data_IF_077957608445
#
_entry.id   IF_077957608445
#
_cell.length_a   1.000
_cell.length_b   1.000
_cell.length_c   1.000
_cell.angle_alpha   90.00
_cell.angle_beta   90.00
_cell.angle_gamma   90.00
#
_symmetry.space_group_name_H-M   'P 1'
#
loop_
_entity.id
_entity.type
_entity.pdbx_description
1 polymer ?
#
# COMPACT_ATOMS: atom_id res chain seq x y z
N UNK A 1 19.97 98.48 10.43
CA UNK A 1 19.31 97.28 10.34
C UNK A 1 19.93 96.11 9.70
N UNK A 2 20.11 95.16 10.68
CA UNK A 2 21.66 93.60 9.99
C UNK A 2 21.10 92.94 9.64
N UNK A 3 21.61 92.48 9.00
CA UNK A 3 21.60 91.39 7.56
C UNK A 3 22.23 90.06 9.01
N UNK A 4 21.07 89.09 9.05
CA UNK A 4 21.46 88.01 9.27
C UNK A 4 22.23 86.89 8.76
N UNK A 5 23.53 87.04 8.47
CA UNK A 5 23.77 85.17 7.92
C UNK A 5 23.52 84.08 8.59
N UNK A 6 22.68 82.75 8.04
CA UNK A 6 22.41 81.96 8.30
C UNK A 6 23.62 80.68 7.99
N UNK A 7 24.84 80.19 8.85
CA UNK A 7 25.41 79.13 8.30
C UNK A 7 24.87 78.05 8.05
N UNK A 8 25.00 77.20 7.32
CA UNK A 8 24.62 75.91 7.17
C UNK A 8 25.49 74.63 7.34
N UNK A 9 24.89 73.64 8.66
CA UNK A 9 26.04 73.20 9.49
C UNK A 9 25.89 71.46 8.45
N UNK A 10 26.36 70.98 7.22
CA UNK A 10 26.64 69.65 7.12
C UNK A 10 27.05 68.50 7.33
N UNK A 11 25.26 68.37 8.42
CA UNK A 11 25.80 66.77 8.97
C UNK A 11 25.95 65.22 8.20
N UNK A 12 27.23 64.89 8.18
CA UNK A 12 27.32 63.51 7.51
C UNK A 12 26.66 62.89 8.10
N UNK A 13 25.63 61.99 7.24
CA UNK A 13 25.03 61.05 8.07
C UNK A 13 25.98 59.90 7.40
N UNK A 14 26.39 59.12 8.61
CA UNK A 14 26.96 57.48 8.53
C UNK A 14 26.15 56.43 8.30
N UNK A 15 25.75 55.91 6.81
CA UNK A 15 24.73 54.98 7.50
C UNK A 15 25.85 53.48 7.16
N UNK A 16 25.56 53.19 8.78
CA UNK A 16 25.73 51.55 8.89
C UNK A 16 24.98 50.74 8.37
N UNK A 17 26.12 49.95 7.40
CA UNK A 17 25.27 48.56 6.63
C UNK A 17 24.93 47.79 8.06
N UNK A 18 23.72 47.50 7.94
CA UNK A 18 23.67 46.08 8.72
C UNK A 18 23.27 45.08 8.13
N UNK A 19 23.97 44.37 8.32
CA UNK A 19 24.20 42.87 7.31
C UNK A 19 23.25 42.15 8.03
N UNK A 20 21.96 41.64 7.55
CA UNK A 20 21.06 40.94 8.27
C UNK A 20 21.74 39.54 7.85
N UNK A 21 22.17 38.71 8.81
CA UNK A 21 22.36 37.45 8.54
C UNK A 21 21.59 36.83 8.51
N UNK A 22 21.06 36.23 7.22
CA UNK A 22 19.72 35.64 7.21
C UNK A 22 20.21 33.96 7.54
N UNK A 23 20.28 33.68 8.81
CA UNK A 23 20.13 31.90 9.71
C UNK A 23 19.08 31.46 9.13
N UNK A 24 19.34 30.85 8.22
CA UNK A 24 18.27 29.62 7.63
C UNK A 24 17.98 29.07 8.61
N UNK A 25 17.12 28.98 8.86
CA UNK A 25 16.61 27.61 9.86
C UNK A 25 16.69 26.90 9.81
N UNK A 26 17.52 25.34 9.11
CA UNK A 26 17.48 24.18 9.17
C UNK A 26 16.17 23.47 9.34
N UNK A 27 14.75 23.63 8.94
CA UNK A 27 14.05 22.73 8.95
C UNK A 27 14.72 21.39 9.31
N UNK A 28 14.19 20.35 10.95
CA UNK A 28 14.90 19.53 11.22
C UNK A 28 14.21 18.17 9.52
N UNK A 29 15.57 18.33 9.00
CA UNK A 29 15.40 17.36 7.75
C UNK A 29 14.29 16.26 8.28
N UNK A 30 13.29 15.64 7.75
CA UNK A 30 13.00 14.32 8.11
C UNK A 30 14.29 13.75 7.70
N UNK A 31 14.80 12.68 9.00
CA UNK A 31 15.79 11.94 8.31
C UNK A 31 15.02 10.95 7.47
N UNK A 32 15.25 10.55 6.49
CA UNK A 32 15.12 9.50 5.56
C UNK A 32 14.84 8.37 6.22
N UNK A 33 14.26 8.00 6.26
CA UNK A 33 13.33 6.87 7.21
C UNK A 33 13.54 5.66 5.78
N UNK A 34 13.83 5.70 4.80
CA UNK A 34 14.28 5.37 3.45
C UNK A 34 15.49 5.14 3.15
N UNK A 35 16.71 5.59 3.62
CA UNK A 35 17.91 5.63 2.82
C UNK A 35 18.46 4.06 3.37
N UNK A 36 18.58 3.56 1.76
CA UNK A 36 18.79 2.46 1.55
C UNK A 36 17.89 0.67 1.78
N UNK A 37 16.86 1.13 1.82
CA UNK A 37 15.76 0.29 1.89
C UNK A 37 14.68 0.76 1.58
N UNK A 38 14.05 -0.02 0.56
CA UNK A 38 13.02 -0.23 -0.35
C UNK A 38 12.08 -1.62 -0.27
N UNK A 39 10.48 -0.90 -0.25
CA UNK A 39 9.43 -1.91 -0.10
C UNK A 39 9.48 -3.09 -0.90
N UNK A 40 9.24 -4.13 -0.30
CA UNK A 40 9.25 -5.10 -0.88
C UNK A 40 7.81 -6.31 -0.69
N UNK A 41 7.24 -5.57 0.34
CA UNK A 41 5.89 -6.49 0.53
C UNK A 41 4.67 -5.18 1.25
N UNK A 42 3.42 -4.89 1.13
CA UNK A 42 3.01 -4.10 1.97
C UNK A 42 1.37 -4.68 1.37
N UNK A 43 0.45 -4.33 2.91
CA UNK A 43 -1.08 -3.99 2.59
C UNK A 43 -1.30 -3.23 3.50
N UNK A 44 -2.59 -3.02 2.78
CA UNK A 44 -3.22 -1.01 3.47
C UNK A 44 -3.73 -1.82 4.98
N UNK A 45 -3.32 -1.16 5.30
CA UNK A 45 -3.86 -1.33 7.07
C UNK A 45 -6.04 -1.04 6.92
N UNK A 46 -6.74 -1.35 7.58
CA UNK A 46 -8.17 -1.78 8.07
C UNK A 46 -8.64 -1.73 9.54
N UNK A 47 -9.42 -1.26 9.63
CA UNK A 47 -9.90 -1.37 10.72
C UNK A 47 -10.99 -2.69 10.76
N UNK A 48 -10.92 -3.99 11.45
CA UNK A 48 -10.93 -4.90 12.06
C UNK A 48 -11.75 -4.99 12.87
N UNK A 49 -13.24 -5.86 13.09
CA UNK A 49 -14.17 -5.94 14.21
C UNK A 49 -13.59 -7.28 14.91
N UNK A 50 -12.57 -8.00 14.50
CA UNK A 50 -12.68 -9.20 14.93
C UNK A 50 -11.25 -9.64 14.17
N UNK A 51 -11.20 -11.23 14.48
CA UNK A 51 -11.14 -12.03 15.43
C UNK A 51 -10.36 -11.72 16.55
N UNK A 52 -10.28 -12.10 17.91
CA UNK A 52 -9.76 -11.86 18.87
C UNK A 52 -8.32 -12.61 19.52
N UNK A 53 -7.30 -12.03 19.86
CA UNK A 53 -6.10 -12.61 19.66
C UNK A 53 -5.43 -12.23 21.53
N UNK A 54 -5.58 -13.53 22.06
CA UNK A 54 -5.25 -13.35 23.17
C UNK A 54 -3.63 -14.40 23.54
N UNK A 55 -3.06 -13.97 24.33
CA UNK A 55 -2.17 -14.71 24.44
C UNK A 55 -1.39 -15.99 23.32
N UNK A 56 -1.99 -15.45 22.08
CA UNK A 56 -1.72 -16.30 21.01
C UNK A 56 -0.36 -15.94 19.60
N UNK A 57 0.27 -16.32 18.87
CA UNK A 57 1.59 -16.02 17.88
C UNK A 57 0.51 -16.50 16.69
N UNK A 58 0.47 -15.70 15.59
CA UNK A 58 0.36 -15.40 14.15
C UNK A 58 1.47 -15.87 13.53
N UNK A 59 1.36 -16.44 12.41
CA UNK A 59 2.26 -16.68 11.59
C UNK A 59 1.94 -16.37 10.12
N UNK A 60 2.14 -14.64 9.91
CA UNK A 60 1.59 -14.47 8.84
C UNK A 60 2.85 -14.55 7.81
N UNK A 61 1.88 -15.24 6.26
CA UNK A 61 2.69 -15.36 4.85
C UNK A 61 2.84 -14.00 4.03
N UNK A 62 4.27 -13.47 3.45
CA UNK A 62 3.57 -12.96 2.70
C UNK A 62 5.37 -13.23 1.66
N UNK A 63 4.85 -12.26 0.60
CA UNK A 63 5.59 -12.56 -0.68
C UNK A 63 6.20 -11.29 -1.01
N UNK A 64 7.12 -11.07 -0.64
CA UNK A 64 8.31 -10.10 -1.27
C UNK A 64 8.37 -10.09 -2.95
N UNK A 65 8.38 -8.93 -3.62
CA UNK A 65 8.19 -8.93 -4.79
C UNK A 65 10.04 -8.08 -5.13
N UNK A 66 11.15 -7.66 -4.48
CA UNK A 66 12.21 -7.26 -4.46
C UNK A 66 13.04 -8.29 -3.90
N UNK A 67 14.27 -8.84 -3.71
CA UNK A 67 15.19 -9.25 -3.17
C UNK A 67 16.12 -8.65 -2.10
N UNK A 68 17.07 -8.60 -1.56
CA UNK A 68 18.15 -7.86 -0.11
C UNK A 68 18.43 -8.67 0.55
N UNK A 69 19.65 -7.81 0.79
CA UNK A 69 20.98 -8.44 1.51
C UNK A 69 20.35 -8.86 3.05
N UNK A 70 19.07 -7.66 3.70
CA UNK A 70 18.85 -7.99 5.03
C UNK A 70 16.79 -7.00 4.65
N UNK A 71 16.22 -7.33 5.93
CA UNK A 71 14.96 -6.92 5.99
C UNK A 71 14.85 -6.29 7.16
N UNK A 72 13.61 -5.32 6.83
CA UNK A 72 12.73 -4.86 8.57
C UNK A 72 11.47 -5.31 8.42
N UNK A 73 10.70 -5.45 9.15
CA UNK A 73 9.40 -5.15 8.88
C UNK A 73 8.70 -3.90 9.29
N UNK A 74 6.96 -3.74 9.24
CA UNK A 74 6.46 -2.73 9.65
C UNK A 74 5.18 -3.42 10.80
N UNK A 75 5.27 -2.94 11.66
CA UNK A 75 3.93 -3.00 12.20
C UNK A 75 2.96 -2.10 12.91
N UNK A 76 1.74 -1.95 12.64
CA UNK A 76 0.65 -0.76 12.87
C UNK A 76 -0.18 -1.20 13.52
N UNK A 77 -0.48 -0.32 14.79
CA UNK A 77 -1.73 -0.14 15.26
C UNK A 77 -2.49 0.67 14.84
N UNK A 78 -2.79 1.59 14.15
CA UNK A 78 -3.46 2.98 13.31
C UNK A 78 -4.77 2.74 13.48
N UNK A 79 -5.66 1.45 13.63
CA UNK A 79 -6.90 1.28 13.20
C UNK A 79 -7.26 0.47 14.98
N UNK A 80 -6.00 0.56 15.67
CA UNK A 80 -6.65 -0.36 16.87
C UNK A 80 -7.21 0.32 18.00
N UNK A 81 -8.55 0.22 18.83
CA UNK A 81 -8.69 1.20 20.06
C UNK A 81 -8.25 0.90 21.53
N UNK A 82 -7.30 0.01 21.14
CA UNK A 82 -6.58 -0.57 22.08
C UNK A 82 -5.19 -0.35 22.04
N UNK A 83 -4.09 0.15 23.12
CA UNK A 83 -2.67 -0.67 22.86
C UNK A 83 -2.59 -1.60 22.73
N UNK A 84 -1.18 -2.30 21.94
CA UNK A 84 -1.38 -3.84 21.56
C UNK A 84 0.37 -3.85 21.94
N UNK A 85 0.36 -5.10 22.73
CA UNK A 85 1.87 -5.59 22.72
C UNK A 85 2.08 -6.73 22.07
N UNK A 86 3.26 -6.93 21.92
CA UNK A 86 3.75 -7.99 20.76
C UNK A 86 4.98 -8.60 21.78
N UNK A 87 4.47 -9.34 22.52
CA UNK A 87 5.84 -9.98 23.92
C UNK A 87 7.30 -10.95 22.74
N UNK A 88 6.89 -11.35 21.71
CA UNK A 88 7.72 -11.39 21.10
C UNK A 88 7.95 -11.77 19.16
N UNK A 89 8.35 -11.49 18.36
CA UNK A 89 8.41 -11.16 16.88
C UNK A 89 9.45 -12.08 16.25
N UNK A 90 9.37 -12.61 15.37
CA UNK A 90 10.35 -13.71 14.15
C UNK A 90 9.99 -13.03 13.21
N UNK A 91 11.02 -13.60 12.04
CA UNK A 91 10.93 -13.81 10.52
C UNK A 91 11.93 -15.03 10.56
N UNK A 92 11.18 -15.19 9.35
CA UNK A 92 11.87 -16.88 8.81
C UNK A 92 11.88 -16.75 7.49
N UNK A 93 12.57 -17.79 6.44
CA UNK A 93 12.12 -18.57 5.39
C UNK A 93 10.90 -19.06 5.44
N UNK A 94 9.41 -19.12 4.40
CA UNK A 94 8.77 -20.25 4.50
C UNK A 94 9.27 -21.16 3.04
N UNK A 95 8.65 -21.95 3.61
CA UNK A 95 8.81 -23.37 2.19
C UNK A 95 7.99 -23.27 1.56
N UNK A 96 7.25 -22.75 1.25
CA UNK A 96 5.98 -23.11 0.53
C UNK A 96 4.79 -21.53 0.45
N UNK A 97 4.28 -20.97 0.05
CA UNK A 97 3.19 -20.16 0.16
C UNK A 97 2.24 -21.01 0.89
N UNK A 98 1.02 -21.06 1.73
CA UNK A 98 0.34 -21.09 2.46
C UNK A 98 0.75 -22.36 3.21
N UNK A 99 1.86 -22.48 2.88
CA UNK A 99 2.63 -23.67 4.13
C UNK A 99 3.46 -23.04 5.51
N UNK A 100 2.77 -23.51 6.88
CA UNK A 100 3.50 -23.26 8.02
C UNK A 100 4.75 -23.45 8.60
N UNK A 101 5.43 -24.42 7.32
CA UNK A 101 6.67 -24.79 7.28
C UNK A 101 7.90 -23.76 7.27
N UNK A 102 9.08 -23.77 7.95
CA UNK A 102 9.83 -22.58 7.98
C UNK A 102 11.27 -23.42 7.17
N UNK A 103 11.92 -22.82 6.44
CA UNK A 103 13.00 -23.55 5.93
C UNK A 103 14.49 -23.35 7.14
N UNK A 104 14.72 -24.20 7.68
CA UNK A 104 16.08 -24.59 8.42
C UNK A 104 16.79 -23.78 9.15
N UNK A 105 17.21 -22.98 9.85
CA UNK A 105 18.35 -22.03 9.97
C UNK A 105 17.99 -21.03 9.61
N UNK A 106 16.68 -20.57 9.13
CA UNK A 106 15.98 -18.88 8.30
C UNK A 106 15.83 -18.23 9.77
N UNK A 107 15.44 -19.30 10.42
CA UNK A 107 14.27 -18.08 11.70
C UNK A 107 15.12 -16.96 12.54
N UNK A 108 14.57 -15.49 12.59
CA UNK A 108 15.93 -14.96 13.31
C UNK A 108 14.57 -13.98 14.26
N UNK A 109 15.14 -13.89 15.10
CA UNK A 109 14.36 -12.89 16.15
C UNK A 109 14.04 -11.43 15.39
N UNK A 110 13.35 -11.19 15.55
CA UNK A 110 13.44 -9.38 15.41
C UNK A 110 13.07 -8.80 16.89
N UNK A 111 13.95 -7.30 16.67
CA UNK A 111 13.93 -6.48 17.86
C UNK A 111 13.34 -4.89 17.14
N UNK A 112 12.69 -4.23 18.22
CA UNK A 112 12.32 -3.17 18.56
C UNK A 112 13.23 -1.71 19.14
N UNK A 113 14.14 -1.24 18.69
CA UNK A 113 15.20 -0.59 19.32
C UNK A 113 16.39 -1.17 20.25
N UNK A 114 16.26 -2.27 20.14
CA UNK A 114 17.16 -3.59 20.44
C UNK A 114 16.29 -4.39 21.85
N UNK A 115 15.36 -4.46 21.57
CA UNK A 115 14.42 -5.04 22.68
C UNK A 115 13.43 -6.09 21.52
N UNK A 116 13.31 -7.44 22.17
CA UNK A 116 12.19 -8.13 21.27
C UNK A 116 10.49 -8.02 22.10
N UNK A 117 10.46 -7.07 22.86
CA UNK A 117 9.16 -7.04 22.72
C UNK A 117 8.79 -5.78 22.45
N UNK A 118 7.40 -5.36 21.72
CA UNK A 118 7.48 -3.75 21.63
C UNK A 118 6.25 -3.47 21.60
N UNK A 119 5.37 -2.59 22.09
CA UNK A 119 3.92 -1.85 22.53
C UNK A 119 3.73 -0.90 21.68
N UNK A 120 3.14 -1.01 20.70
CA UNK A 120 1.98 0.00 19.73
C UNK A 120 1.16 1.00 20.38
N UNK A 121 0.75 1.96 20.91
CA UNK A 121 -0.19 2.88 21.02
C UNK A 121 -1.29 2.60 20.03
N UNK A 122 -2.71 3.14 20.37
CA UNK A 122 -3.27 3.75 19.34
C UNK A 122 -3.27 4.56 18.23
N UNK A 123 -3.16 4.22 16.89
CA UNK A 123 -2.80 5.00 15.82
C UNK A 123 -1.34 4.94 15.33
N UNK A 124 -0.46 4.42 16.28
CA UNK A 124 0.91 3.99 15.98
C UNK A 124 1.62 3.05 15.03
N UNK A 125 2.41 3.05 14.41
CA UNK A 125 3.12 2.42 13.51
C UNK A 125 5.17 2.51 14.13
N UNK A 126 5.64 1.23 13.73
CA UNK A 126 7.12 0.96 14.13
C UNK A 126 8.04 0.26 12.85
N UNK A 127 8.78 0.33 12.60
CA UNK A 127 9.73 -0.61 11.98
C UNK A 127 10.83 -1.17 12.64
N UNK A 128 10.59 -2.12 12.39
CA UNK A 128 11.91 -3.08 13.11
C UNK A 128 13.01 -2.57 12.98
N UNK A 129 14.17 -3.45 13.67
CA UNK A 129 15.75 -2.73 13.58
C UNK A 129 15.96 -3.85 12.14
N UNK A 130 17.19 -3.79 12.15
CA UNK A 130 17.21 -4.22 10.48
C UNK A 130 17.77 -6.01 11.07
N UNK A 131 16.78 -6.89 10.13
CA UNK A 131 17.55 -8.66 10.49
C UNK A 131 17.95 -8.53 9.43
N UNK A 132 19.12 -9.34 9.93
CA UNK A 132 19.85 -10.11 8.98
C UNK A 132 19.43 -11.69 8.15
N UNK A 133 18.75 -11.61 7.67
CA UNK A 133 17.76 -12.71 6.57
C UNK A 133 17.97 -12.09 5.66
N UNK A 134 18.72 -12.69 4.29
CA UNK A 134 18.86 -12.62 2.77
C UNK A 134 17.32 -13.08 2.16
N UNK A 135 16.93 -12.43 1.63
CA UNK A 135 15.34 -12.89 0.78
C UNK A 135 16.12 -12.86 -0.67
N UNK A 136 15.30 -13.60 -1.30
CA UNK A 136 15.72 -13.67 -3.01
C UNK A 136 14.12 -13.00 -3.40
N UNK A 137 14.11 -12.79 -4.48
CA UNK A 137 12.85 -12.29 -5.09
C UNK A 137 12.01 -13.27 -5.53
N UNK A 138 10.75 -13.39 -5.38
CA UNK A 138 9.68 -14.63 -4.89
C UNK A 138 9.96 -15.15 -3.78
N UNK A 139 10.58 -15.10 -2.74
CA UNK A 139 10.75 -15.78 -1.65
C UNK A 139 9.78 -15.68 -0.39
N UNK A 140 8.52 -16.51 -0.07
CA UNK A 140 7.99 -16.48 0.94
C UNK A 140 8.91 -16.17 1.99
N UNK A 141 8.14 -15.36 3.01
CA UNK A 141 8.38 -15.04 4.34
C UNK A 141 7.18 -15.21 5.49
N UNK A 142 7.81 -15.58 6.15
CA UNK A 142 6.59 -16.26 7.10
C UNK A 142 7.41 -14.87 8.46
N UNK A 143 6.39 -13.74 9.02
CA UNK A 143 6.69 -13.78 9.92
C UNK A 143 5.67 -13.65 11.34
N UNK A 144 6.33 -14.02 12.16
CA UNK A 144 5.75 -14.27 13.70
C UNK A 144 5.24 -13.44 14.72
N UNK A 145 4.01 -12.71 15.34
CA UNK A 145 3.52 -11.96 16.04
C UNK A 145 3.25 -12.96 17.05
N UNK A 146 3.77 -12.56 18.37
CA UNK A 146 3.45 -13.38 18.98
C UNK A 146 2.27 -12.20 20.46
N UNK A 147 1.05 -11.88 20.42
CA UNK A 147 0.45 -11.25 21.15
C UNK A 147 0.08 -11.31 22.91
N UNK A 148 0.82 -10.39 23.04
CA UNK A 148 0.83 -10.43 24.85
C UNK A 148 -0.59 -9.68 25.34
N UNK A 149 -0.95 -8.63 25.07
CA UNK A 149 -2.09 -7.76 25.29
C UNK A 149 -2.67 -6.70 24.50
N UNK A 150 -4.08 -6.86 24.44
CA UNK A 150 -4.72 -5.80 23.32
C UNK A 150 -4.67 -6.21 21.76
N UNK A 151 -4.90 -7.47 21.38
CA UNK A 151 -4.93 -8.55 20.95
C UNK A 151 -6.70 -8.68 21.16
N UNK A 152 -7.48 -8.12 22.28
CA UNK A 152 -9.12 -9.18 22.26
C UNK A 152 -9.60 -7.47 22.47
N UNK A 153 -8.94 -6.33 21.80
CA UNK A 153 -9.84 -5.04 22.15
C UNK A 153 -10.90 -5.37 20.66
N UNK A 154 -11.87 -4.31 21.36
CA UNK A 154 -13.13 -4.47 20.14
C UNK A 154 -12.98 -4.07 18.69
N UNK A 155 -11.82 -3.39 18.42
CA UNK A 155 -11.08 -3.31 16.96
C UNK A 155 -9.73 -3.38 17.05
N UNK A 156 -8.92 -3.52 15.92
CA UNK A 156 -7.78 -3.91 15.58
C UNK A 156 -7.77 -3.69 14.57
N UNK A 157 -6.01 -3.45 14.29
CA UNK A 157 -5.85 -3.39 12.65
C UNK A 157 -5.61 -4.47 12.03
N UNK A 158 -5.73 -4.68 10.82
CA UNK A 158 -5.95 -5.98 10.28
C UNK A 158 -5.79 -5.32 8.45
N UNK A 159 -5.42 -5.91 7.48
CA UNK A 159 -6.20 -6.21 6.50
C UNK A 159 -7.04 -7.64 6.23
N UNK A 160 -8.20 -7.68 5.69
CA UNK A 160 -9.10 -8.60 5.63
C UNK A 160 -8.49 -9.07 3.82
N UNK A 161 -8.98 -10.71 3.43
CA UNK A 161 -9.02 -11.22 2.55
C UNK A 161 -7.23 -10.87 1.83
N UNK A 162 -6.71 -11.25 2.87
CA UNK A 162 -4.99 -12.13 2.50
C UNK A 162 -4.63 -12.80 1.10
N UNK A 163 -6.07 -13.31 0.99
CA UNK A 163 -5.98 -14.23 -0.78
C UNK A 163 -4.88 -15.59 -0.16
N UNK A 164 -4.88 -16.02 1.11
CA UNK A 164 -4.02 -16.53 1.55
C UNK A 164 -3.96 -17.37 3.00
N UNK A 165 -3.86 -18.30 3.39
CA UNK A 165 -3.32 -18.76 4.75
C UNK A 165 -3.06 -18.31 5.87
N UNK A 166 -2.70 -17.51 7.24
CA UNK A 166 -2.25 -17.51 7.90
C UNK A 166 -2.80 -18.03 9.09
N UNK A 167 -1.54 -18.30 9.95
CA UNK A 167 -1.73 -19.28 11.03
C UNK A 167 -1.86 -18.49 12.57
N UNK A 168 -2.22 -19.35 13.52
CA UNK A 168 -2.42 -19.44 14.73
C UNK A 168 -2.39 -20.38 15.09
N UNK A 169 -1.29 -20.04 16.56
CA UNK A 169 -1.04 -20.89 17.59
C UNK A 169 -1.41 -20.06 18.98
N UNK A 170 -1.52 -21.27 19.81
CA UNK A 170 -1.50 -20.65 21.50
C UNK A 170 -0.22 -20.71 21.65
N UNK A 171 -0.20 -19.70 22.86
CA UNK A 171 1.50 -19.26 23.36
C UNK A 171 2.32 -18.71 22.23
N UNK A 172 3.36 -18.28 23.09
CA UNK A 172 4.72 -18.13 22.50
C UNK A 172 5.49 -18.72 21.60
N UNK A 173 5.28 -19.07 20.50
CA UNK A 173 5.66 -19.71 19.38
C UNK A 173 6.23 -19.33 18.39
N UNK A 174 6.87 -17.53 18.54
CA UNK A 174 7.47 -17.62 17.39
C UNK A 174 8.73 -18.03 16.90
N UNK A 175 9.14 -18.29 15.72
CA UNK A 175 9.85 -19.07 15.35
C UNK A 175 9.48 -21.38 15.56
N UNK A 176 8.80 -21.18 16.29
CA UNK A 176 8.51 -22.87 16.16
C UNK A 176 8.56 -23.56 14.97
N UNK A 177 8.28 -24.59 15.01
CA UNK A 177 7.63 -25.91 14.08
C UNK A 177 6.39 -25.52 13.64
N UNK A 178 5.90 -25.92 12.37
CA UNK A 178 4.51 -25.80 11.45
C UNK A 178 3.50 -26.56 12.47
N UNK A 179 3.85 -27.60 14.01
CA UNK A 179 2.96 -28.17 14.68
C UNK A 179 2.59 -27.66 15.59
N UNK A 180 3.27 -26.57 15.68
CA UNK A 180 2.70 -25.90 16.89
C UNK A 180 1.22 -25.01 16.80
N UNK A 181 1.19 -24.95 15.53
CA UNK A 181 0.31 -23.58 14.63
C UNK A 181 -0.99 -24.77 14.58
N UNK A 182 -2.37 -24.43 14.82
CA UNK A 182 -3.19 -25.44 14.25
C UNK A 182 -4.70 -25.03 14.23
N UNK A 183 -4.89 -23.67 14.26
CA UNK A 183 -5.85 -22.47 13.84
C UNK A 183 -5.04 -21.60 12.57
N UNK A 184 -6.01 -21.39 11.63
CA UNK A 184 -5.81 -20.29 10.64
C UNK A 184 -7.05 -19.03 10.58
N UNK A 185 -6.13 -18.45 10.28
CA UNK A 185 -7.14 -16.97 9.45
C UNK A 185 -6.81 -16.72 8.28
N UNK A 186 -7.72 -15.79 7.30
CA UNK A 186 -7.54 -15.29 5.98
C UNK A 186 -6.88 -13.88 5.76
N UNK A 187 -6.27 -12.89 7.43
CA UNK A 187 -6.34 -11.84 7.21
C UNK A 187 -4.77 -11.52 7.84
N UNK A 188 -4.10 -10.46 7.37
CA UNK A 188 -2.81 -9.90 7.82
C UNK A 188 -3.40 -9.19 8.95
N UNK A 189 -2.70 -9.35 10.16
CA UNK A 189 -3.18 -8.55 11.62
C UNK A 189 -1.90 -7.68 12.12
N UNK A 190 -1.94 -6.11 12.24
CA UNK A 190 -0.66 -5.46 12.56
C UNK A 190 0.25 -5.65 12.03
N UNK A 191 0.31 -6.22 10.54
CA UNK A 191 1.95 -6.58 9.77
C UNK A 191 1.17 -5.90 8.44
N UNK A 192 1.65 -4.74 7.98
CA UNK A 192 1.23 -3.67 6.86
C UNK A 192 2.74 -3.77 5.67
N UNK A 193 3.94 -4.15 6.42
CA UNK A 193 5.06 -3.72 5.57
C UNK A 193 6.36 -4.63 5.64
N UNK A 194 7.12 -4.95 4.75
CA UNK A 194 8.16 -5.57 4.56
C UNK A 194 9.52 -5.14 3.62
N UNK A 195 10.37 -3.84 4.76
CA UNK A 195 11.26 -3.28 3.52
C UNK A 195 12.20 -4.33 3.46
N UNK A 196 13.36 -3.88 2.21
CA UNK A 196 14.53 -5.21 2.22
C UNK A 196 15.51 -3.99 2.20
N UNK A 197 16.68 -4.24 2.55
CA UNK A 197 18.10 -3.34 1.27
C UNK A 197 18.44 -4.19 0.61
N UNK A 198 18.29 -3.38 -0.99
CA UNK A 198 17.84 -4.11 -2.15
C UNK A 198 19.41 -4.01 -2.72
N UNK A 199 19.56 -5.43 -3.41
CA UNK A 199 21.15 -5.08 -4.45
C UNK A 199 20.71 -3.97 -5.53
N UNK A 200 22.11 -4.09 -6.25
CA UNK A 200 22.25 -3.22 -7.40
C UNK A 200 21.27 -3.62 -8.39
N UNK A 201 20.61 -3.02 -9.25
CA UNK A 201 19.35 -2.76 -9.89
C UNK A 201 18.09 -3.03 -9.58
N UNK A 202 17.70 -2.63 -8.29
CA UNK A 202 16.86 -2.59 -7.78
C UNK A 202 17.08 -0.41 -7.78
N UNK A 203 15.55 -0.05 -8.05
CA UNK A 203 15.21 1.42 -8.92
C UNK A 203 14.25 1.96 -7.68
N UNK A 204 14.03 1.04 -6.75
CA UNK A 204 12.63 1.88 -5.81
C UNK A 204 11.31 0.89 -5.94
N UNK A 205 10.49 1.10 -5.67
CA UNK A 205 8.67 0.69 -5.21
C UNK A 205 7.79 1.44 -6.11
N UNK A 206 7.16 0.56 -7.16
CA UNK A 206 5.60 0.59 -7.46
C UNK A 206 4.87 0.99 -6.55
N UNK A 207 3.98 1.66 -6.09
CA UNK A 207 2.51 1.49 -5.54
C UNK A 207 1.34 1.07 -6.18
N UNK A 208 0.56 -0.16 -6.11
CA UNK A 208 -0.93 0.02 -6.53
C UNK A 208 -1.81 0.20 -5.46
N UNK A 209 -2.37 2.01 -5.82
CA UNK A 209 -3.57 1.94 -5.14
C UNK A 209 -4.96 1.63 -5.64
N UNK A 210 -6.00 0.76 -4.68
CA UNK A 210 -7.26 0.49 -5.79
C UNK A 210 -8.15 -0.31 -4.89
N UNK A 211 -9.12 -0.87 -5.52
CA UNK A 211 -10.09 -1.68 -4.57
C UNK A 211 -9.60 -2.78 -4.49
N UNK A 212 -10.94 -3.90 -4.39
CA UNK A 212 -10.67 -5.57 -4.38
C UNK A 212 -10.36 -5.98 -5.97
N UNK A 213 -10.06 -5.33 -7.05
CA UNK A 213 -9.71 -5.66 -8.10
C UNK A 213 -8.23 -6.10 -7.79
N UNK A 214 -7.98 -5.18 -6.98
CA UNK A 214 -6.21 -4.58 -6.69
C UNK A 214 -5.22 -5.32 -5.65
N UNK A 215 -6.77 -6.13 -4.65
CA UNK A 215 -6.55 -6.53 -3.45
C UNK A 215 -6.46 -7.80 -4.22
N UNK A 216 -7.44 -8.11 -5.00
CA UNK A 216 -7.52 -9.67 -5.30
C UNK A 216 -8.09 -10.56 -4.92
N UNK A 217 -9.21 -9.94 -5.07
CA UNK A 217 -10.83 -11.20 -5.09
C UNK A 217 -10.60 -11.57 -6.18
N UNK A 218 -11.02 -13.09 -6.25
CA UNK A 218 -10.84 -14.00 -6.89
C UNK A 218 -9.31 -14.68 -7.75
N UNK A 219 -8.37 -14.38 -7.06
CA UNK A 219 -7.10 -15.01 -7.14
C UNK A 219 -7.12 -16.05 -6.67
N UNK A 220 -6.24 -17.12 -6.80
CA UNK A 220 -5.83 -18.54 -6.61
C UNK A 220 -5.54 -18.19 -4.88
N UNK A 221 -6.38 -18.96 -3.78
CA UNK A 221 -5.86 -19.48 -2.48
C UNK A 221 -4.32 -19.58 -2.45
N UNK A 222 -3.36 -19.07 -1.53
CA UNK A 222 -1.95 -18.64 -1.61
C UNK A 222 -1.44 -19.10 -3.37
N UNK A 223 -2.15 -18.34 -3.79
CA UNK A 223 -1.48 -18.44 -5.44
C UNK A 223 -0.49 -17.12 -5.72
N UNK A 224 -0.18 -15.92 -5.25
CA UNK A 224 0.05 -14.83 -5.55
C UNK A 224 0.18 -14.57 -7.17
N UNK A 225 -1.06 -14.21 -7.36
CA UNK A 225 -0.99 -14.44 -8.55
C UNK A 225 -2.31 -13.18 -8.94
N UNK A 226 -2.44 -12.20 -8.35
CA UNK A 226 -2.52 -10.70 -8.58
C UNK A 226 -2.15 -10.16 -9.54
N UNK A 227 -2.68 -9.24 -10.58
CA UNK A 227 -2.55 -8.31 -11.61
C UNK A 227 -1.16 -8.09 -11.10
N UNK A 228 -0.88 -7.39 -9.47
CA UNK A 228 0.27 -6.76 -9.17
C UNK A 228 1.04 -7.45 -9.13
N UNK A 229 1.42 -9.07 -8.29
CA UNK A 229 2.08 -10.27 -8.52
C UNK A 229 2.77 -10.56 -10.15
N UNK A 230 1.71 -10.78 -11.19
CA UNK A 230 2.27 -10.72 -12.37
C UNK A 230 2.80 -9.82 -13.08
N UNK A 231 2.34 -8.48 -12.74
CA UNK A 231 3.24 -7.44 -13.14
C UNK A 231 4.85 -7.70 -12.38
N UNK A 232 4.83 -7.90 -11.02
CA UNK A 232 6.16 -7.84 -10.08
C UNK A 232 7.08 -8.53 -10.74
N UNK A 233 6.50 -9.91 -11.32
CA UNK A 233 7.59 -11.02 -11.98
C UNK A 233 7.35 -10.28 -13.43
N UNK A 234 6.99 -9.76 -14.14
CA UNK A 234 7.68 -9.13 -15.40
C UNK A 234 8.50 -7.88 -15.28
N UNK A 235 8.36 -6.76 -14.19
CA UNK A 235 9.59 -6.48 -13.75
C UNK A 235 11.03 -7.23 -13.15
N UNK A 236 11.14 -8.59 -13.65
CA UNK A 236 12.23 -9.23 -12.90
C UNK A 236 12.68 -8.28 -11.61
N UNK A 237 12.07 -8.25 -10.80
CA UNK A 237 12.68 -7.39 -9.61
C UNK A 237 13.62 -6.28 -9.21
N UNK A 238 13.32 -5.59 -10.30
CA UNK A 238 14.05 -4.24 -10.66
C UNK A 238 12.99 -2.92 -9.65
N UNK A 239 11.57 -3.37 -9.58
CA UNK A 239 10.97 -2.67 -8.61
C UNK A 239 10.13 -3.66 -7.88
N UNK A 240 10.13 -2.94 -6.07
CA UNK A 240 9.02 -3.69 -5.11
C UNK A 240 7.83 -3.03 -5.78
N UNK A 241 6.55 -3.74 -6.09
CA UNK A 241 5.35 -3.68 -6.41
C UNK A 241 4.48 -4.14 -5.18
N UNK A 242 4.02 -2.70 -4.20
CA UNK A 242 3.33 -2.71 -3.30
C UNK A 242 2.00 -2.76 -3.33
N UNK A 243 1.07 -3.85 -3.00
CA UNK A 243 -0.09 -3.87 -3.26
C UNK A 243 -0.96 -2.96 -2.22
N UNK A 244 -1.58 -2.02 -2.49
CA UNK A 244 -2.64 -1.28 -1.67
C UNK A 244 -4.27 -1.01 -2.02
N UNK A 245 -4.38 -2.33 -2.45
CA UNK A 245 -5.93 -2.72 -3.19
C UNK A 245 -6.49 -2.90 -1.52
N UNK A 246 -7.85 -2.13 -1.68
CA UNK A 246 -8.95 -2.62 -0.04
C UNK A 246 -10.10 -3.33 -0.73
N UNK A 247 -10.48 -4.26 -0.27
CA UNK A 247 -11.85 -4.57 -0.76
C UNK A 247 -13.09 -3.56 -0.89
N UNK A 248 -13.82 -3.09 -2.08
CA UNK A 248 -14.98 -1.94 -1.83
C UNK A 248 -14.19 -0.94 -1.69
N UNK A 249 -13.08 -0.22 -1.57
CA UNK A 249 -12.78 1.02 -1.26
C UNK A 249 -13.44 2.06 -2.59
N UNK A 250 -13.62 3.60 -2.31
CA UNK A 250 -13.80 4.29 -3.03
C UNK A 250 -12.71 5.51 -3.08
N UNK A 251 -12.47 5.92 -3.96
CA UNK A 251 -12.05 6.84 -3.93
C UNK A 251 -12.29 8.29 -3.06
N UNK A 252 -13.70 8.88 -3.14
CA UNK A 252 -14.02 9.55 -2.44
C UNK A 252 -14.74 9.80 -0.81
N UNK A 253 -15.32 8.36 -0.68
CA UNK A 253 -15.84 8.33 0.48
C UNK A 253 -15.30 6.92 1.26
N UNK A 254 -15.50 7.18 2.77
CA UNK A 254 -14.93 6.22 3.30
C UNK A 254 -16.43 4.90 3.50
N UNK A 255 -16.43 3.87 3.84
CA UNK A 255 -17.00 2.51 4.05
C UNK A 255 -16.84 2.08 4.85
N UNK A 256 -18.43 1.59 5.85
CA UNK A 256 -18.31 1.23 7.14
C UNK A 256 -18.65 -0.09 6.57
N UNK A 257 -19.38 -0.53 5.70
CA UNK A 257 -21.03 -1.60 5.59
C UNK A 257 -20.23 -2.41 4.42
N UNK A 258 -18.98 -2.27 3.86
CA UNK A 258 -18.46 -3.59 2.90
C UNK A 258 -17.41 -4.65 3.16
N UNK A 259 -17.98 -5.67 2.46
CA UNK A 259 -16.83 -6.77 2.55
C UNK A 259 -16.03 -7.16 3.34
N UNK A 260 -16.47 -7.90 4.31
CA UNK A 260 -16.26 -8.59 6.03
C UNK A 260 -16.36 -7.37 6.92
N UNK A 261 -15.62 -7.77 7.92
CA UNK A 261 -15.93 -6.47 9.21
C UNK A 261 -15.18 -5.34 9.21
N UNK A 262 -13.85 -5.08 7.78
CA UNK A 262 -12.87 -3.93 7.90
C UNK A 262 -13.99 -2.40 7.69
N UNK A 263 -13.26 -1.58 7.46
CA UNK A 263 -13.80 -0.32 7.74
C UNK A 263 -12.86 0.27 6.26
N UNK A 264 -13.36 0.24 4.99
CA UNK A 264 -12.91 1.19 4.14
C UNK A 264 -12.59 2.58 4.21
N UNK A 265 -11.20 3.05 4.72
CA UNK A 265 -11.21 4.52 4.43
C UNK A 265 -10.97 4.80 2.86
N UNK A 266 -11.48 6.12 2.93
CA UNK A 266 -11.13 6.57 1.08
C UNK A 266 -10.07 6.78 0.54
N UNK A 267 -9.70 6.59 -0.54
CA UNK A 267 -8.55 6.65 -1.41
C UNK A 267 -8.03 8.23 -1.20
N UNK A 268 -8.49 9.00 -0.75
CA UNK A 268 -7.91 10.36 -0.51
C UNK A 268 -7.86 10.69 1.20
N UNK A 269 -8.35 10.04 1.27
CA UNK A 269 -8.00 10.21 2.79
C UNK A 269 -6.52 9.03 3.14
N UNK A 270 -6.43 7.64 2.68
CA UNK A 270 -5.86 6.67 3.04
C UNK A 270 -3.84 6.94 2.11
N UNK A 271 -4.25 7.84 1.26
CA UNK A 271 -3.04 8.07 -0.10
C UNK A 271 -1.41 8.21 0.85
N UNK A 272 -1.77 9.37 2.24
CA UNK A 272 -0.50 9.52 2.45
C UNK A 272 0.19 8.42 2.99
N UNK A 273 -0.29 7.51 3.59
CA UNK A 273 0.08 6.27 4.73
C UNK A 273 0.34 5.45 3.55
N UNK A 274 -0.69 5.01 2.61
CA UNK A 274 -0.58 4.05 1.76
C UNK A 274 0.53 4.16 0.04
N UNK A 275 0.62 5.71 -0.34
CA UNK A 275 1.15 5.64 -1.37
C UNK A 275 2.71 6.46 -1.03
N UNK A 276 2.30 8.10 -0.52
CA UNK A 276 3.72 8.76 0.03
C UNK A 276 4.74 8.47 0.88
N UNK A 277 3.92 7.46 2.03
CA UNK A 277 4.71 7.11 3.02
C UNK A 277 5.38 5.71 2.97
N UNK A 278 5.16 4.75 1.59
CA UNK A 278 5.86 4.12 1.27
C UNK A 278 7.72 3.76 0.95
N UNK A 279 8.38 2.91 1.40
CA UNK A 279 9.46 3.19 1.37
C UNK A 279 10.22 2.99 0.12
N UNK A 280 11.09 3.69 -0.79
CA UNK A 280 11.12 3.83 -1.77
C UNK A 280 10.30 4.33 -2.74
N UNK A 281 9.25 4.79 -2.40
CA UNK A 281 8.30 4.63 -3.85
C UNK A 281 8.70 5.55 -5.11
N UNK A 282 8.55 5.19 -6.01
CA UNK A 282 8.90 5.94 -7.61
C UNK A 282 7.83 6.21 -8.24
N UNK A 283 6.82 5.35 -8.36
CA UNK A 283 5.74 5.29 -8.79
C UNK A 283 4.18 4.86 -8.38
N UNK A 284 3.42 5.76 -8.76
CA UNK A 284 2.03 5.18 -8.56
C UNK A 284 0.99 4.50 -9.12
N UNK A 285 0.60 3.21 -9.43
CA UNK A 285 -0.90 2.75 -10.44
C UNK A 285 -1.96 3.27 -9.54
N UNK A 286 -2.81 4.24 -10.03
CA UNK A 286 -4.22 4.52 -9.45
C UNK A 286 -4.97 3.77 -10.48
N UNK A 287 -5.32 2.90 -9.82
CA UNK A 287 -6.30 1.73 -9.93
C UNK A 287 -7.72 1.68 -9.26
N UNK A 288 -8.68 2.68 -9.13
CA UNK A 288 -9.68 2.65 -8.05
C UNK A 288 -10.50 3.51 -8.94
N UNK A 289 -12.30 3.45 -8.30
CA UNK A 289 -13.47 3.90 -8.61
C UNK A 289 -14.25 3.23 -9.00
N UNK A 290 -14.34 1.92 -9.16
CA UNK A 290 -15.32 1.21 -9.59
C UNK A 290 -16.48 1.52 -8.92
N UNK A 291 -16.09 1.16 -7.36
CA UNK A 291 -17.24 1.26 -6.77
C UNK A 291 -17.99 2.39 -6.05
N UNK A 292 -16.85 4.26 -6.53
CA UNK A 292 -17.53 5.52 -6.73
C UNK A 292 -18.59 5.33 -7.58
N UNK A 293 -18.43 4.82 -8.53
CA UNK A 293 -19.47 4.46 -9.63
C UNK A 293 -20.77 4.09 -9.06
N UNK A 294 -20.57 2.51 -8.56
CA UNK A 294 -21.74 2.03 -8.05
C UNK A 294 -22.40 2.69 -6.86
N UNK A 295 -21.77 3.53 -6.53
CA UNK A 295 -23.12 4.13 -4.98
C UNK A 295 -23.18 5.76 -5.54
N UNK A 296 -23.01 5.82 -6.89
CA UNK A 296 -23.61 6.91 -8.29
C UNK A 296 -22.84 8.36 -7.86
N UNK A 297 -21.65 8.29 -7.70
CA UNK A 297 -20.42 9.49 -7.93
C UNK A 297 -20.70 9.84 -9.51
N UNK A 298 -20.28 10.97 -9.64
CA UNK A 298 -20.61 11.56 -11.17
C UNK A 298 -18.94 11.42 -11.58
N UNK A 299 -19.35 11.64 -12.96
CA UNK A 299 -17.49 11.71 -13.38
C UNK A 299 -17.12 13.11 -13.05
N UNK A 300 -17.29 14.08 -12.66
CA UNK A 300 -16.70 15.15 -12.12
C UNK A 300 -16.42 14.97 -11.05
N UNK A 301 -16.61 14.57 -10.20
CA UNK A 301 -16.78 14.55 -8.66
C UNK A 301 -15.66 13.34 -8.79
N UNK A 302 -15.29 12.26 -9.43
CA UNK A 302 -14.54 11.13 -9.43
C UNK A 302 -13.18 11.46 -10.26
N UNK A 303 -13.38 12.47 -11.04
CA UNK A 303 -12.43 13.05 -11.68
C UNK A 303 -11.27 14.03 -10.70
N UNK A 304 -11.82 14.62 -9.91
CA UNK A 304 -11.37 15.44 -8.95
C UNK A 304 -11.06 14.55 -8.08
N UNK A 305 -11.47 13.61 -7.44
CA UNK A 305 -10.32 13.33 -6.53
C UNK A 305 -9.08 12.23 -6.86
N UNK A 306 -9.13 11.95 -8.50
CA UNK A 306 -7.95 11.19 -8.87
C UNK A 306 -6.91 12.00 -8.84
N UNK A 307 -7.38 13.54 -9.85
CA UNK A 307 -6.40 14.69 -9.88
C UNK A 307 -5.77 14.87 -8.42
N UNK A 308 -6.73 14.69 -7.73
CA UNK A 308 -6.35 15.31 -6.37
C UNK A 308 -5.29 14.48 -5.47
N UNK A 309 -5.49 13.10 -5.53
CA UNK A 309 -4.01 12.03 -5.23
C UNK A 309 -3.27 12.12 -6.22
N UNK A 310 -3.61 11.90 -7.56
CA UNK A 310 -2.20 12.09 -8.58
C UNK A 310 -1.48 13.57 -8.06
N UNK A 311 -2.21 14.79 -8.11
CA UNK A 311 -1.00 15.99 -7.74
C UNK A 311 -0.67 15.77 -5.90
N UNK A 312 -0.94 15.20 -5.30
CA UNK A 312 -0.12 14.43 -4.04
C UNK A 312 0.68 13.89 -3.90
N UNK A 313 0.70 12.89 -4.78
CA UNK A 313 1.55 12.31 -5.45
C UNK A 313 3.10 12.63 -6.07
N UNK A 314 2.49 13.72 -7.16
CA UNK A 314 3.40 14.48 -8.04
C UNK A 314 4.10 15.81 -7.09
N UNK A 315 3.49 16.12 -6.26
CA UNK A 315 3.95 16.70 -5.04
C UNK A 315 5.27 15.97 -4.75
N UNK A 316 5.00 14.97 -4.23
CA UNK A 316 5.84 14.08 -3.79
C UNK A 316 7.47 13.57 -4.32
N UNK A 317 7.41 13.68 -5.83
CA UNK A 317 8.55 13.85 -6.59
C UNK A 317 7.73 12.33 -6.98
N UNK A 318 6.28 11.73 -6.82
CA UNK A 318 6.06 10.01 -7.10
C UNK A 318 5.60 10.21 -8.85
N UNK A 319 5.68 8.97 -9.91
CA UNK A 319 4.59 9.44 -10.75
C UNK A 319 3.82 8.70 -11.04
N UNK A 320 3.03 8.98 -11.64
CA UNK A 320 1.41 8.52 -11.89
C UNK A 320 0.93 7.65 -12.82
N UNK A 321 0.67 6.66 -12.93
CA UNK A 321 0.24 6.09 -14.19
C UNK A 321 -1.01 5.41 -13.32
N UNK A 322 -2.36 6.48 -14.33
CA UNK A 322 -3.22 5.94 -14.62
C UNK A 322 -3.91 4.39 -14.86
N UNK A 323 -4.97 4.20 -14.22
CA UNK A 323 -5.56 2.99 -14.63
C UNK A 323 -7.26 3.14 -15.01
N UNK A 324 -7.37 2.39 -16.51
CA UNK A 324 -8.63 3.07 -16.79
C UNK A 324 -9.76 1.89 -15.92
N UNK A 325 -10.88 2.14 -15.65
CA UNK A 325 -11.95 1.36 -14.61
C UNK A 325 -12.42 0.41 -15.59
N UNK A 326 -12.14 -0.93 -14.76
CA UNK A 326 -12.87 -2.02 -15.83
C UNK A 326 -14.29 -2.34 -16.25
N UNK A 327 -14.99 -2.78 -17.19
CA UNK A 327 -16.20 -3.06 -17.50
C UNK A 327 -17.14 -3.33 -16.39
N UNK A 328 -18.39 -3.39 -16.10
CA UNK A 328 -19.10 -3.56 -15.14
C UNK A 328 -20.53 -3.99 -15.32
N UNK A 329 -20.86 -4.78 -16.75
CA UNK A 329 -22.36 -4.81 -17.34
C UNK A 329 -22.12 -6.62 -17.22
N UNK A 330 -23.89 -6.26 -17.06
CA UNK A 330 -24.39 -7.76 -17.22
C UNK A 330 -25.66 -7.54 -17.43
N UNK A 331 -26.96 -8.91 -17.19
CA UNK A 331 -28.01 -8.42 -17.76
C UNK A 331 -28.78 -7.79 -16.62
N UNK A 332 -28.38 -7.85 -15.11
CA UNK A 332 -29.18 -7.12 -14.07
C UNK A 332 -27.89 -7.36 -13.09
N UNK A 333 -28.37 -6.02 -12.10
CA UNK A 333 -27.51 -5.52 -10.93
C UNK A 333 -26.26 -4.99 -11.15
N UNK A 334 -26.07 -5.01 -12.31
CA UNK A 334 -24.49 -4.59 -12.74
C UNK A 334 -24.92 -3.33 -12.99
N UNK A 335 -23.67 -2.37 -13.56
CA UNK A 335 -23.53 -1.05 -14.10
C UNK A 335 -25.15 -0.49 -14.59
N UNK A 336 -25.52 0.30 -14.65
CA UNK A 336 -27.12 1.25 -15.55
C UNK A 336 -26.43 1.88 -16.39
N UNK A 337 -26.73 1.59 -17.81
CA UNK A 337 -26.60 2.99 -18.58
C UNK A 337 -25.81 4.40 -18.54
N UNK A 338 -26.27 5.06 -16.99
CA UNK A 338 -26.03 6.08 -16.60
C UNK A 338 -24.47 6.02 -16.02
N UNK A 339 -24.44 5.12 -15.03
CA UNK A 339 -22.96 4.52 -14.12
C UNK A 339 -22.24 4.26 -15.72
N UNK A 340 -22.23 3.07 -16.63
CA UNK A 340 -21.61 3.15 -17.71
C UNK A 340 -21.12 4.23 -18.82
N UNK A 341 -22.03 5.30 -18.41
CA UNK A 341 -21.73 6.62 -19.01
C UNK A 341 -20.49 7.54 -18.13
N UNK A 342 -20.87 7.56 -17.15
CA UNK A 342 -19.87 7.76 -16.07
C UNK A 342 -18.29 6.92 -16.60
N UNK A 343 -18.27 5.87 -16.20
CA UNK A 343 -17.54 5.02 -16.30
C UNK A 343 -16.74 5.27 -17.56
N UNK A 344 -17.43 5.38 -19.08
CA UNK A 344 -16.69 5.64 -19.72
C UNK A 344 -15.56 7.03 -19.91
N UNK A 345 -16.89 8.23 -19.34
CA UNK A 345 -16.54 9.87 -19.15
C UNK A 345 -14.83 9.77 -18.21
N UNK A 346 -14.53 8.95 -16.90
CA UNK A 346 -13.58 9.06 -16.42
C UNK A 346 -12.31 8.46 -17.03
N UNK A 347 -12.90 7.09 -17.73
CA UNK A 347 -11.66 6.07 -18.54
C UNK A 347 -11.37 7.38 -19.85
N UNK A 348 -11.97 7.80 -20.58
CA UNK A 348 -11.97 9.17 -21.61
C UNK A 348 -10.98 10.06 -21.16
N UNK A 349 -10.98 10.33 -19.92
CA UNK A 349 -10.05 11.65 -19.04
C UNK A 349 -8.80 10.63 -18.57
N UNK A 350 -8.78 9.39 -18.33
CA UNK A 350 -7.65 8.87 -17.99
C UNK A 350 -6.94 8.71 -19.00
N UNK A 351 -7.11 8.26 -20.03
CA UNK A 351 -6.51 8.38 -21.63
C UNK A 351 -5.97 9.63 -22.14
N UNK A 352 -6.86 10.42 -21.65
CA UNK A 352 -5.85 11.90 -22.80
C UNK A 352 -5.75 12.97 -21.41
N UNK A 353 -5.54 12.88 -20.45
CA UNK A 353 -5.45 13.64 -19.54
C UNK A 353 -3.81 13.99 -19.39
N UNK A 354 -3.11 15.11 -19.52
CA UNK A 354 -1.81 15.56 -19.37
C UNK A 354 -1.32 15.01 -18.10
N UNK A 355 -2.02 14.98 -16.97
CA UNK A 355 -1.81 14.91 -15.75
C UNK A 355 -0.98 13.66 -14.96
N UNK A 356 -1.35 12.61 -16.17
CA UNK A 356 -0.77 11.49 -16.04
C UNK A 356 0.40 10.82 -16.35
N UNK A 357 1.77 10.20 -15.90
CA UNK A 357 2.59 10.24 -16.47
C UNK A 357 2.45 9.10 -17.93
N UNK A 358 1.06 8.04 -17.81
CA UNK A 358 1.53 7.29 -18.21
C UNK A 358 -0.05 6.12 -18.28
N UNK A 359 -0.99 5.82 -18.81
CA UNK A 359 -1.93 4.81 -18.46
C UNK A 359 -1.44 3.13 -18.47
N UNK A 360 -2.35 2.45 -17.68
CA UNK A 360 -2.69 1.41 -17.62
C UNK A 360 -4.09 0.61 -17.91
N UNK A 361 -4.03 0.53 -19.25
CA UNK A 361 -5.64 0.45 -19.75
C UNK A 361 -6.00 -0.84 -19.74
N UNK A 362 -6.70 -1.20 -18.34
CA UNK A 362 -6.96 -2.38 -17.92
C UNK A 362 -8.25 -2.52 -18.53
N UNK A 363 -9.56 -1.95 -18.86
CA UNK A 363 -10.68 -1.39 -19.38
C UNK A 363 -10.31 -1.98 -21.16
N UNK A 364 -9.39 -1.89 -21.83
CA UNK A 364 -9.04 -2.21 -23.15
C UNK A 364 -8.61 -3.43 -22.85
N UNK A 365 -7.69 -4.24 -22.11
CA UNK A 365 -7.50 -5.69 -21.80
C UNK A 365 -8.30 -6.67 -21.52
N UNK A 366 -9.01 -6.28 -20.82
CA UNK A 366 -10.42 -7.26 -20.30
C UNK A 366 -11.61 -7.39 -20.73
N UNK A 367 -12.36 -6.06 -21.77
CA UNK A 367 -13.86 -6.27 -21.80
C UNK A 367 -13.68 -6.51 -23.18
N UNK A 368 -15.04 -7.29 -23.12
CA UNK A 368 -15.67 -7.79 -24.08
C UNK A 368 -15.39 -6.97 -25.80
N UNK A 369 -14.97 -7.26 -26.87
CA UNK A 369 -15.12 -6.54 -27.83
C UNK A 369 -16.22 -6.08 -28.40
N UNK A 370 -17.24 -7.35 -28.37
CA UNK A 370 -18.48 -7.23 -28.87
C UNK A 370 -19.29 -6.54 -28.12
N UNK A 371 -19.23 -6.45 -26.92
CA UNK A 371 -20.35 -5.76 -25.65
C UNK A 371 -18.94 -5.10 -24.19
N UNK A 372 -18.99 -3.88 -25.15
CA UNK A 372 -17.64 -3.24 -24.41
C UNK A 372 -17.92 -2.66 -22.98
N UNK A 373 -19.29 -2.26 -22.65
CA UNK A 373 -19.63 -2.05 -20.99
C UNK A 373 -19.42 -3.42 -20.81
N UNK A 374 -19.12 -4.80 -20.81
CA UNK A 374 -18.83 -6.45 -20.08
C UNK A 374 -17.41 -6.65 -20.38
N UNK A 375 -17.00 -7.42 -18.87
CA UNK A 375 -15.80 -8.14 -19.50
C UNK A 375 -16.00 -9.28 -19.97
N UNK A 376 -14.76 -9.42 -20.95
CA UNK A 376 -15.01 -10.88 -21.64
C UNK A 376 -15.10 -12.23 -20.67
N UNK A 377 -16.14 -12.82 -21.24
CA UNK A 377 -16.39 -13.86 -20.56
C UNK A 377 -15.34 -15.13 -19.91
N UNK A 378 -14.20 -15.11 -20.42
CA UNK A 378 -12.95 -15.65 -20.34
C UNK A 378 -12.18 -14.89 -19.61
N UNK A 379 -12.42 -13.73 -19.16
CA UNK A 379 -11.69 -12.67 -17.91
C UNK A 379 -11.93 -12.27 -16.61
N UNK A 380 -13.63 -12.87 -16.55
CA UNK A 380 -14.28 -12.97 -15.74
C UNK A 380 -14.76 -13.49 -14.49
N UNK A 381 -14.86 -13.06 -13.17
CA UNK A 381 -15.71 -14.24 -12.10
C UNK A 381 -17.13 -14.14 -12.14
N UNK A 382 -17.28 -12.88 -11.71
CA UNK A 382 -18.52 -12.38 -11.22
C UNK A 382 -19.20 -11.32 -11.91
N UNK A 383 -18.46 -10.91 -12.72
CA UNK A 383 -19.51 -9.83 -13.96
C UNK A 383 -18.55 -8.64 -13.25
N UNK A 384 -17.98 -8.53 -12.15
CA UNK A 384 -17.24 -7.55 -11.70
C UNK A 384 -15.24 -7.69 -11.16
N UNK A 385 -15.14 -8.63 -11.05
CA UNK A 385 -14.42 -9.53 -10.42
C UNK A 385 -13.73 -9.77 -11.52
N UNK A 386 -12.01 -10.08 -12.31
CA UNK A 386 -11.72 -10.18 -13.18
C UNK A 386 -10.94 -11.74 -12.24
N UNK A 387 -11.12 -12.92 -13.39
CA UNK A 387 -10.89 -14.21 -12.51
C UNK A 387 -9.29 -13.90 -12.61
N UNK A 388 -8.57 -15.10 -12.72
CA UNK A 388 -6.68 -15.45 -12.54
C UNK A 388 -5.96 -14.66 -14.36
N UNK A 389 -7.19 -15.59 -15.21
CA UNK A 389 -6.91 -14.71 -16.13
C UNK A 389 -7.15 -13.29 -17.15
N UNK A 390 -8.36 -12.73 -16.31
CA UNK A 390 -8.02 -11.42 -16.93
C UNK A 390 -7.31 -10.87 -15.72
N UNK A 391 -6.55 -11.19 -14.54
CA UNK A 391 -5.62 -10.53 -13.74
C UNK A 391 -4.35 -10.51 -14.49
N UNK A 392 -3.88 -11.88 -15.14
CA UNK A 392 -2.69 -11.10 -15.98
C UNK A 392 -2.79 -10.52 -16.95
N UNK A 393 -4.63 -10.58 -17.80
CA UNK A 393 -3.97 -9.97 -18.96
C UNK A 393 -4.20 -8.16 -18.24
N UNK A 394 -4.99 -7.97 -17.49
CA UNK A 394 -4.51 -6.88 -16.82
C UNK A 394 -3.03 -6.25 -16.53
N UNK A 395 -2.18 -7.37 -15.77
CA UNK A 395 -0.86 -7.37 -15.80
C UNK A 395 -0.16 -7.02 -17.11
N UNK A 396 -0.25 -7.83 -17.91
CA UNK A 396 0.45 -7.96 -18.60
C UNK A 396 -0.13 -7.04 -20.13
N UNK A 397 -1.27 -5.80 -19.86
CA UNK A 397 -1.03 -4.88 -20.83
C UNK A 397 -0.13 -3.41 -19.73
N UNK A 398 0.04 -3.49 -18.82
CA UNK A 398 1.18 -2.36 -18.36
C UNK A 398 2.85 -2.44 -19.46
N UNK A 399 2.88 -1.25 -19.80
CA UNK A 399 3.43 -1.23 -20.74
C UNK A 399 4.77 -0.65 -19.37
N UNK A 400 5.85 -1.98 -19.78
CA UNK A 400 6.93 -1.78 -18.63
C UNK A 400 7.98 -0.46 -18.85
N UNK A 401 8.06 0.07 -20.61
CA UNK A 401 8.91 1.59 -20.52
C UNK A 401 8.24 2.82 -19.63
N UNK A 402 7.15 2.71 -18.92
CA UNK A 402 7.08 3.73 -18.15
C UNK A 402 7.68 3.84 -16.93
N UNK A 403 8.40 2.92 -16.82
CA UNK A 403 9.02 2.48 -15.19
C UNK A 403 10.56 2.83 -15.57
N UNK A 404 11.27 3.62 -16.44
CA UNK A 404 12.46 3.27 -16.90
C UNK A 404 12.98 4.70 -16.08
#
# INVERSE_FOLDING_TARGET
MPSTSKTMYFRRVVLAGILAAVAGLALPGQASAGAGWTGAWSASPQREAGPTFAAQTLRMLVHPTIGGSSLRIRLSNTFGEADVTFGAVGVARAVASGAADLVAGTQRRVTFRGRGAVTLRKGESVFSDPVRLGVAYGQDLAVDVYVTAGGDAAAITGHDAAQGTQFVAAGNQAGAGSIAFTGYVNSWFWLDGVDVRPGAGVRGSIVALGDSITDGAYTTWNGNDRWTDVLAARLGGRYGVLNQGIGGNQVLTDRTDCCGAGTSISGLKREKADVREQTGVRYLILADGINDIGYNATAPDLIAGLRTIAARAHGAGIRVIGATITPYGCDSGCFSAQQEAVRQQVNSWVRTTPLLDGVADFDAAIRDPRLPGQVLPAYQADHLHPNIAGQRAMAESVDLSLFC
#
